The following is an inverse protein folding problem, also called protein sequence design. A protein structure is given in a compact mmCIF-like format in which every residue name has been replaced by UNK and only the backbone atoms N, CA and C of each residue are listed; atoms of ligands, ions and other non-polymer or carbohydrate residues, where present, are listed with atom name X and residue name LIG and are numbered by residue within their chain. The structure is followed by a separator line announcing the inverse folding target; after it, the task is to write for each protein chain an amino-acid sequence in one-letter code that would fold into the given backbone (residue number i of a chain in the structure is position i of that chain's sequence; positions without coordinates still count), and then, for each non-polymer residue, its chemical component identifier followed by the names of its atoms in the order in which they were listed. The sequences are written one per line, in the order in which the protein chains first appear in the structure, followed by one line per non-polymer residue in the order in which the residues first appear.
data_IF_451112337933
#
_entry.id   IF_451112337933
#
_cell.length_a   1.000
_cell.length_b   1.000
_cell.length_c   1.000
_cell.angle_alpha   90.00
_cell.angle_beta   90.00
_cell.angle_gamma   90.00
#
_symmetry.space_group_name_H-M   'P 1'
#
loop_
_entity.id
_entity.type
_entity.pdbx_description
1 polymer ?
#
# COMPACT_ATOMS: atom_id res chain seq x y z
N UNK A 1 -0.49 5.64 2.75
CA UNK A 1 -0.24 6.26 3.93
C UNK A 1 -1.20 6.23 4.53
N UNK A 2 -1.37 5.70 6.01
CA UNK A 2 -2.49 6.10 6.98
C UNK A 2 -2.05 6.84 8.07
N UNK A 3 -2.71 8.09 8.91
CA UNK A 3 -2.35 9.29 9.57
C UNK A 3 -3.19 9.15 11.01
N UNK A 4 -2.31 9.23 12.02
CA UNK A 4 -3.10 9.02 13.32
C UNK A 4 -3.01 10.30 13.74
N UNK A 5 -4.19 10.62 14.40
CA UNK A 5 -4.64 11.85 14.99
C UNK A 5 -2.88 12.23 15.88
N UNK A 6 -2.76 13.52 15.76
CA UNK A 6 -1.66 13.80 16.29
C UNK A 6 -0.07 13.37 15.79
N UNK A 7 0.18 12.62 15.16
CA UNK A 7 1.58 12.36 14.87
C UNK A 7 1.94 13.26 13.69
N UNK A 8 3.06 13.26 13.97
CA UNK A 8 4.23 14.19 12.94
C UNK A 8 4.53 13.31 11.82
N UNK A 9 4.39 12.44 11.57
CA UNK A 9 4.18 11.41 10.40
C UNK A 9 3.58 10.55 10.22
N UNK A 10 3.06 9.91 8.65
CA UNK A 10 2.19 8.93 8.18
C UNK A 10 3.05 7.74 8.10
N UNK A 11 2.38 6.57 8.77
CA UNK A 11 2.47 4.84 8.73
C UNK A 11 2.79 4.75 6.96
N UNK A 12 3.30 3.98 6.57
CA UNK A 12 3.49 3.59 5.30
C UNK A 12 2.70 2.52 5.29
N UNK A 13 1.68 1.70 4.86
CA UNK A 13 0.85 0.97 4.55
C UNK A 13 1.16 -0.19 3.32
N UNK A 14 2.06 0.45 2.29
CA UNK A 14 2.12 -0.55 1.43
C UNK A 14 3.64 0.47 0.74
N UNK A 15 3.98 -0.15 0.09
CA UNK A 15 4.67 0.35 -1.44
C UNK A 15 5.76 1.59 -1.01
N UNK A 16 6.23 1.66 0.46
CA UNK A 16 7.29 2.25 0.80
C UNK A 16 8.74 2.13 0.47
N UNK A 17 9.31 1.08 -0.43
CA UNK A 17 10.35 0.83 -1.23
C UNK A 17 10.52 1.19 -2.27
N UNK A 18 11.79 1.03 -3.23
CA UNK A 18 11.87 1.20 -4.78
C UNK A 18 10.66 -0.34 -5.14
N UNK A 19 10.52 0.21 -6.59
CA UNK A 19 9.37 -0.42 -7.20
C UNK A 19 10.38 -2.11 -7.24
N UNK A 20 9.43 -3.38 -7.07
CA UNK A 20 9.78 -4.84 -6.72
C UNK A 20 8.77 -5.40 -6.88
N UNK A 21 9.27 -6.75 -5.97
CA UNK A 21 7.77 -7.78 -5.98
C UNK A 21 8.29 -8.24 -4.88
N UNK A 22 8.95 -7.48 -4.22
CA UNK A 22 9.32 -7.98 -2.21
C UNK A 22 7.93 -7.59 -1.37
N UNK A 23 7.47 -8.30 -0.07
CA UNK A 23 6.60 -7.78 0.17
C UNK A 23 6.22 -6.48 0.61
N UNK A 24 7.11 -5.78 0.96
CA UNK A 24 6.85 -3.97 0.97
C UNK A 24 7.06 -3.30 -0.18
N UNK A 25 7.26 -3.92 -1.63
CA UNK A 25 7.20 -3.49 -2.50
C UNK A 25 5.92 -3.75 -3.82
N UNK A 26 5.88 -2.85 -4.90
CA UNK A 26 5.03 -2.54 -5.82
C UNK A 26 5.87 -2.27 -6.79
N UNK A 27 5.13 -2.93 -8.00
CA UNK A 27 5.42 -2.86 -9.09
C UNK A 27 4.04 -2.53 -10.31
N UNK A 28 3.99 -1.71 -10.53
CA UNK A 28 2.95 -0.75 -11.24
C UNK A 28 1.65 -0.92 -10.84
N UNK A 29 1.22 -0.36 -9.57
CA UNK A 29 -0.11 -0.51 -9.06
C UNK A 29 -1.01 0.38 -9.79
N UNK A 30 -2.29 0.00 -9.81
CA UNK A 30 -3.39 0.54 -10.75
C UNK A 30 -4.93 0.91 -9.83
N UNK A 31 -4.58 0.23 -8.48
CA UNK A 31 -5.65 0.47 -7.57
C UNK A 31 -5.98 0.48 -6.27
N UNK A 32 -6.21 0.83 -5.58
CA UNK A 32 -6.63 1.39 -3.91
C UNK A 32 -7.75 1.46 -3.62
N UNK A 33 -8.26 0.80 -2.30
CA UNK A 33 -9.46 0.18 -1.78
C UNK A 33 -9.43 -0.23 -0.24
N UNK A 34 -9.93 0.55 0.35
CA UNK A 34 -9.96 0.17 2.48
C UNK A 34 -11.49 -0.03 2.56
N UNK A 35 -11.55 -0.56 3.05
CA UNK A 35 -12.71 -1.73 3.70
C UNK A 35 -12.71 -0.89 4.74
N UNK A 36 -14.08 -1.06 5.87
CA UNK A 36 -14.72 -0.71 6.99
C UNK A 36 -13.84 -0.69 8.11
N UNK A 37 -12.86 -1.89 7.75
CA UNK A 37 -12.01 -2.38 9.06
C UNK A 37 -10.63 -1.34 8.82
N UNK A 38 -10.70 -0.66 8.14
CA UNK A 38 -9.04 -0.18 7.49
C UNK A 38 -8.07 -0.84 6.91
N UNK A 39 -8.59 -2.04 6.46
CA UNK A 39 -7.29 -2.68 5.44
C UNK A 39 -7.30 -2.08 4.10
N UNK A 40 -6.14 -1.76 3.86
CA UNK A 40 -6.12 -1.37 2.60
C UNK A 40 -5.41 -2.37 1.64
N UNK A 41 -6.02 -2.26 0.26
CA UNK A 41 -5.78 -3.83 -0.68
C UNK A 41 -5.16 -2.69 -1.91
N UNK A 42 -4.59 -3.05 -2.77
CA UNK A 42 -3.85 -2.37 -3.72
C UNK A 42 -3.31 -3.71 -4.87
N UNK A 43 -4.07 -3.58 -5.80
CA UNK A 43 -4.22 -3.99 -7.28
C UNK A 43 -2.63 -3.54 -8.18
N UNK A 44 -2.16 -4.92 -7.36
CA UNK A 44 -0.12 -4.31 -7.88
C UNK A 44 0.03 -5.05 -9.33
N UNK A 45 -0.09 -4.43 -10.48
CA UNK A 45 -0.51 -4.94 -11.65
C UNK A 45 0.61 -5.65 -12.02
N UNK A 46 1.64 -4.77 -11.91
CA UNK A 46 2.95 -5.16 -12.50
C UNK A 46 3.57 -6.45 -11.76
N UNK A 47 2.96 -7.08 -10.62
CA UNK A 47 3.04 -8.22 -9.85
C UNK A 47 2.25 -9.38 -10.17
N UNK A 48 1.38 -8.97 -10.64
CA UNK A 48 0.05 -9.51 -10.89
C UNK A 48 -0.62 -10.30 -9.51
N UNK A 49 -0.81 -9.54 -8.56
CA UNK A 49 -1.36 -9.58 -7.62
C UNK A 49 -2.23 -8.58 -6.75
N UNK A 50 -2.98 -8.71 -5.59
CA UNK A 50 -3.29 -7.60 -4.89
C UNK A 50 -2.76 -8.34 -3.28
N UNK A 51 -2.20 -6.64 -2.63
CA UNK A 51 -1.89 -7.04 -1.59
C UNK A 51 -2.79 -6.30 -0.92
#
# INVERSE_FOLDING_TARGET
MKWVDGTKQGLVVAGGQEKGNGLAQLSIPQGIVVNQLGTVYVADAGNHRIM
#
